data_IF_962880155978
#
_entry.id   IF_962880155978
#
_cell.length_a   1.000
_cell.length_b   1.000
_cell.length_c   1.000
_cell.angle_alpha   90.00
_cell.angle_beta   90.00
_cell.angle_gamma   90.00
#
_symmetry.space_group_name_H-M   'P 1'
#
loop_
_entity.id
_entity.type
_entity.pdbx_description
1 polymer ?
#
# COMPACT_ATOMS: atom_id res chain seq x y z
N UNK A 1 1.47 -15.33 11.03
CA UNK A 1 2.14 -14.02 10.26
C UNK A 1 1.09 -12.77 10.37
N UNK A 2 1.42 -12.02 10.73
CA UNK A 2 0.92 -10.80 11.15
C UNK A 2 0.67 -9.67 9.52
N UNK A 3 -0.24 -9.83 9.50
CA UNK A 3 -0.29 -9.21 7.78
C UNK A 3 0.17 -7.27 8.13
N UNK A 4 1.78 -7.54 7.42
CA UNK A 4 2.19 -5.93 7.27
C UNK A 4 0.71 -4.97 6.77
N UNK A 5 0.45 -4.31 7.28
CA UNK A 5 -0.27 -3.14 6.63
C UNK A 5 0.44 -2.12 6.09
N UNK A 6 0.27 -1.44 4.78
CA UNK A 6 0.41 -0.29 4.00
C UNK A 6 1.66 0.31 4.55
N UNK A 7 0.82 1.41 5.45
CA UNK A 7 1.44 2.39 6.33
C UNK A 7 2.81 1.16 6.91
N UNK A 8 2.87 0.61 7.37
CA UNK A 8 3.65 -0.33 7.97
C UNK A 8 4.99 -0.40 7.39
N UNK A 9 4.92 -0.81 6.12
CA UNK A 9 5.64 -1.70 4.75
C UNK A 9 6.16 0.13 4.31
N UNK A 10 5.73 1.06 4.45
CA UNK A 10 6.22 2.34 4.07
C UNK A 10 7.38 2.53 4.73
N UNK A 11 6.54 3.20 6.23
CA UNK A 11 7.83 3.19 7.29
C UNK A 11 8.81 2.44 7.01
N UNK A 12 9.13 0.87 7.07
CA UNK A 12 10.42 0.02 6.85
C UNK A 12 10.76 0.69 5.83
N UNK A 13 10.36 1.12 4.67
CA UNK A 13 10.92 1.28 3.33
C UNK A 13 12.06 2.52 3.60
N UNK A 14 11.57 3.65 4.48
CA UNK A 14 11.76 4.65 4.50
C UNK A 14 13.25 4.66 5.40
N UNK A 15 13.09 3.83 6.74
CA UNK A 15 14.33 3.46 8.08
C UNK A 15 15.52 2.36 6.87
N UNK A 16 14.82 1.94 5.64
CA UNK A 16 15.75 0.97 4.78
C UNK A 16 16.79 2.09 3.70
N UNK A 17 16.08 3.34 3.61
CA UNK A 17 16.54 4.13 2.92
C UNK A 17 17.85 5.08 3.64
N UNK A 18 17.29 5.19 4.90
CA UNK A 18 18.31 6.22 5.68
C UNK A 18 19.64 4.84 6.17
N UNK A 19 18.80 3.54 6.54
CA UNK A 19 19.97 2.66 6.58
C UNK A 19 21.34 3.10 5.53
N UNK A 20 20.81 2.58 4.42
CA UNK A 20 21.50 2.74 3.01
C UNK A 20 22.21 4.38 2.86
N UNK A 21 21.41 5.66 3.12
CA UNK A 21 22.32 6.64 3.10
C UNK A 21 23.28 7.19 4.10
N UNK A 22 23.80 6.42 5.29
CA UNK A 22 24.63 6.35 6.37
C UNK A 22 25.87 5.45 5.54
N UNK A 23 26.02 4.98 4.30
CA UNK A 23 26.83 4.14 4.33
C UNK A 23 27.96 3.33 5.01
N UNK A 24 27.31 2.82 6.37
CA UNK A 24 28.31 2.25 7.26
C UNK A 24 27.39 0.90 7.05
N UNK A 25 27.35 0.09 5.82
CA UNK A 25 26.72 -1.23 5.52
C UNK A 25 27.26 -2.22 4.93
N UNK A 26 27.86 -3.27 4.99
CA UNK A 26 28.12 -4.33 4.83
C UNK A 26 27.79 -4.63 3.08
N UNK A 27 28.59 -5.07 2.02
CA UNK A 27 28.11 -5.51 0.66
C UNK A 27 26.53 -6.81 1.22
N UNK A 28 26.87 -7.82 2.13
CA UNK A 28 25.97 -8.85 2.45
C UNK A 28 24.61 -8.17 2.99
N UNK A 29 24.80 -7.44 4.25
CA UNK A 29 23.91 -6.51 4.15
C UNK A 29 23.05 -5.57 3.56
N UNK A 30 23.51 -4.77 2.10
CA UNK A 30 22.97 -4.35 1.17
C UNK A 30 22.21 -5.27 0.42
N UNK A 31 22.49 -6.61 0.45
CA UNK A 31 21.35 -7.07 -0.26
C UNK A 31 20.47 -8.01 0.40
N UNK A 32 20.82 -7.75 1.58
CA UNK A 32 19.87 -8.35 2.40
C UNK A 32 18.37 -7.37 2.62
N UNK A 33 18.63 -6.06 2.77
CA UNK A 33 18.35 -4.55 2.42
C UNK A 33 17.36 -4.58 1.00
N UNK A 34 18.06 -4.77 0.44
CA UNK A 34 17.83 -5.07 -1.30
C UNK A 34 16.37 -5.94 -1.24
N UNK A 35 16.42 -6.96 -1.10
CA UNK A 35 15.82 -8.29 -1.04
C UNK A 35 14.50 -7.40 -0.31
N UNK A 36 14.33 -7.09 0.87
CA UNK A 36 13.46 -6.91 1.80
C UNK A 36 12.55 -5.49 1.30
N UNK A 37 13.41 -4.58 0.78
CA UNK A 37 12.71 -3.35 -0.21
C UNK A 37 11.85 -3.67 -1.70
N UNK A 38 12.20 -4.78 -1.96
CA UNK A 38 11.38 -5.31 -3.52
C UNK A 38 10.36 -6.47 -2.73
N UNK A 39 10.64 -6.82 -1.42
CA UNK A 39 8.81 -7.21 -1.02
C UNK A 39 7.93 -6.61 -0.69
N UNK A 40 8.36 -5.20 -0.01
CA UNK A 40 7.84 -4.34 0.77
C UNK A 40 7.23 -3.78 -0.47
N UNK A 41 7.79 -3.15 -1.19
CA UNK A 41 7.60 -2.63 -2.51
C UNK A 41 6.14 -3.72 -3.33
N UNK A 42 6.07 -4.94 -3.11
CA UNK A 42 5.45 -5.65 -3.88
C UNK A 42 4.22 -5.53 -2.98
N UNK A 43 4.59 -5.54 -1.98
CA UNK A 43 3.27 -5.61 -1.09
C UNK A 43 2.56 -4.23 -0.75
N UNK A 44 3.31 -3.13 -1.08
CA UNK A 44 2.65 -1.99 -1.43
C UNK A 44 1.82 -1.75 -2.59
N UNK A 45 2.36 -1.89 -3.59
CA UNK A 45 1.21 -2.37 -4.82
C UNK A 45 0.14 -3.11 -4.73
N UNK A 46 0.11 -4.26 -4.46
CA UNK A 46 -1.01 -5.17 -3.83
C UNK A 46 -1.98 -4.77 -3.22
N UNK A 47 -1.71 -3.76 -1.85
CA UNK A 47 -2.17 -3.10 -1.35
C UNK A 47 -3.16 -1.82 -2.44
N UNK A 48 -2.39 -1.06 -2.81
CA UNK A 48 -3.36 -0.34 -3.64
C UNK A 48 -3.86 -0.19 -4.35
N UNK A 49 -3.72 -1.65 -5.45
CA UNK A 49 -5.02 -2.48 -6.27
C UNK A 49 -5.76 -2.79 -5.44
N UNK A 50 -5.88 -3.24 -4.32
CA UNK A 50 -7.59 -3.73 -3.37
C UNK A 50 -8.26 -2.17 -3.06
N UNK A 51 -7.15 -0.91 -2.66
CA UNK A 51 -7.57 0.45 -2.30
C UNK A 51 -8.10 1.37 -3.65
N UNK A 52 -7.95 0.60 -4.99
CA UNK A 52 -8.54 1.37 -6.28
C UNK A 52 -10.07 0.95 -6.41
N UNK A 53 -10.34 -0.48 -5.80
CA UNK A 53 -12.01 -0.74 -5.74
C UNK A 53 -12.67 -0.06 -4.98
N UNK A 54 -13.13 1.13 -5.28
CA UNK A 54 -14.46 2.07 -4.39
C UNK A 54 -15.83 1.22 -5.69
N UNK A 55 -16.37 0.22 -4.79
CA UNK A 55 -17.68 0.20 -5.53
C UNK A 55 -18.25 1.34 -5.25
N UNK A 56 -18.76 2.13 -6.61
CA UNK A 56 -20.05 3.20 -6.73
C UNK A 56 -21.52 1.86 -6.19
N UNK A 57 -21.59 1.81 -5.18
CA UNK A 57 -23.12 1.04 -4.98
C UNK A 57 -23.72 2.52 -5.32
N UNK A 58 -24.53 2.79 -6.96
CA UNK A 58 -25.32 3.34 -6.72
C UNK A 58 -26.61 2.59 -6.50
N UNK A 59 -26.62 3.00 -4.92
CA UNK A 59 -28.17 2.56 -4.75
C UNK A 59 -29.03 4.05 -4.46
N UNK A 60 -30.01 4.14 -4.68
CA UNK A 60 -31.18 4.91 -4.11
C UNK A 60 -31.33 6.53 -4.43
N UNK A 61 -32.00 7.01 -5.59
CA UNK A 61 -32.34 8.15 -5.66
C UNK A 61 -34.07 7.41 -6.04
N UNK A 62 -35.00 7.08 -5.26
CA UNK A 62 -36.63 6.70 -5.91
C UNK A 62 -36.56 7.66 -6.68
N UNK A 63 -36.79 7.45 -8.05
CA UNK A 63 -37.28 8.18 -8.83
C UNK A 63 -38.77 9.00 -8.28
N UNK A 64 -38.55 10.32 -8.84
CA UNK A 64 -39.82 11.05 -7.98
C UNK A 64 -41.39 10.32 -8.36
N UNK A 65 -41.73 10.11 -7.79
CA UNK A 65 -43.42 9.85 -7.24
C UNK A 65 -44.21 11.37 -8.85
N UNK A 66 -44.23 11.05 -10.02
CA UNK A 66 -45.41 11.50 -11.03
C UNK A 66 -46.39 11.37 -10.48
N UNK A 67 -47.09 11.80 -9.15
CA UNK A 67 -48.55 11.73 -8.90
C UNK A 67 -49.10 12.84 -9.72
N UNK A 68 -49.93 12.58 -10.69
CA UNK A 68 -51.37 13.00 -10.53
C UNK A 68 -51.34 14.67 -10.58
N UNK A 69 -51.56 15.13 -11.91
CA UNK A 69 -52.90 16.08 -12.62
C UNK A 69 -53.06 16.12 -13.65
#
# INVERSE_FOLDING_TARGET
MEKLSYDHALDRLEEIAEQVRKKEISLEASLDLLEESIQLATLCNQQIDYTAWIPQNEEDSPGEDIVDR
#
